data_IF_533736955741
#
_entry.id   IF_533736955741
#
_cell.length_a   1.000
_cell.length_b   1.000
_cell.length_c   1.000
_cell.angle_alpha   90.00
_cell.angle_beta   90.00
_cell.angle_gamma   90.00
#
_symmetry.space_group_name_H-M   'P 1'
#
loop_
_entity.id
_entity.type
_entity.pdbx_description
1 polymer ?
#
# COMPACT_ATOMS: atom_id res chain seq x y z
N UNK A 1 -3.12 9.13 12.26
CA UNK A 1 -2.64 8.77 10.93
C UNK A 1 -0.93 8.97 10.83
N UNK A 2 -0.07 8.14 10.79
CA UNK A 2 1.26 7.57 10.54
C UNK A 2 2.23 8.58 9.96
N UNK A 3 2.11 10.07 10.32
CA UNK A 3 3.15 10.76 9.10
C UNK A 3 4.40 10.06 8.91
N UNK A 4 4.41 9.84 7.97
CA UNK A 4 5.65 9.06 7.15
C UNK A 4 6.65 10.89 7.12
N UNK A 5 7.51 10.18 7.19
CA UNK A 5 8.42 11.56 6.63
C UNK A 5 8.98 11.29 5.01
N UNK A 6 9.28 12.23 4.46
CA UNK A 6 9.60 11.99 2.76
C UNK A 6 10.92 11.31 2.99
N UNK A 7 11.73 11.27 3.58
CA UNK A 7 13.12 10.59 3.70
C UNK A 7 12.72 8.91 4.35
N UNK A 8 11.99 8.88 5.14
CA UNK A 8 11.45 7.62 5.51
C UNK A 8 10.55 7.40 4.23
N UNK A 9 9.54 7.77 3.14
CA UNK A 9 8.76 7.13 2.62
C UNK A 9 9.76 6.65 1.23
N UNK A 10 11.14 7.50 1.45
CA UNK A 10 12.42 6.62 0.50
C UNK A 10 12.71 5.65 0.10
N UNK A 11 13.26 5.43 2.01
CA UNK A 11 13.49 4.35 2.68
C UNK A 11 12.11 2.81 1.99
N UNK A 12 11.48 3.12 2.83
CA UNK A 12 10.55 2.23 2.86
C UNK A 12 9.93 1.78 0.90
N UNK A 13 10.26 2.73 0.57
CA UNK A 13 9.75 2.64 -0.58
C UNK A 13 11.58 1.54 -1.66
N UNK A 14 12.64 1.98 -0.92
CA UNK A 14 14.01 1.23 -0.97
C UNK A 14 13.84 -0.33 -1.01
N UNK A 15 13.10 -0.58 0.42
CA UNK A 15 12.82 -2.09 1.32
C UNK A 15 11.50 -2.42 0.60
N UNK A 16 10.55 -1.73 0.27
CA UNK A 16 9.15 -2.65 -0.82
C UNK A 16 9.96 -3.36 -1.88
N UNK A 17 10.72 -2.42 -2.86
CA UNK A 17 11.30 -2.72 -4.30
C UNK A 17 12.20 -4.38 -3.64
N UNK A 18 12.78 -4.15 -2.63
CA UNK A 18 13.18 -6.15 -2.42
C UNK A 18 13.01 -6.79 -1.82
N UNK A 19 11.29 -6.48 -1.67
CA UNK A 19 10.47 -7.29 -1.04
C UNK A 19 10.29 -7.49 0.64
N UNK A 20 11.01 -6.46 1.08
CA UNK A 20 10.88 -6.30 2.69
C UNK A 20 9.12 -6.35 3.07
N UNK A 21 8.80 -7.15 3.50
CA UNK A 21 7.39 -7.95 4.28
C UNK A 21 7.30 -7.06 4.78
N UNK A 22 8.56 -6.13 6.02
CA UNK A 22 8.43 -5.62 7.26
C UNK A 22 8.06 -4.07 6.82
N UNK A 23 8.56 -3.61 5.48
CA UNK A 23 8.53 -2.27 4.84
C UNK A 23 6.97 -2.36 4.20
N UNK A 24 6.67 -3.63 3.96
CA UNK A 24 4.93 -3.13 3.51
C UNK A 24 3.99 -3.76 4.77
N UNK A 25 4.67 -4.25 5.71
CA UNK A 25 3.48 -3.97 6.48
C UNK A 25 3.53 -2.37 7.40
N UNK A 26 4.75 -1.91 7.46
CA UNK A 26 4.75 -0.90 8.02
C UNK A 26 3.67 0.36 6.93
N UNK A 27 3.90 0.31 5.59
CA UNK A 27 3.19 0.70 4.61
C UNK A 27 1.56 0.54 4.60
N UNK A 28 1.07 -0.89 4.74
CA UNK A 28 0.14 -1.18 5.17
C UNK A 28 -0.80 -0.83 6.12
N UNK A 29 -0.12 -0.77 7.43
CA UNK A 29 -0.65 -0.15 8.54
C UNK A 29 -0.78 1.64 8.55
N UNK A 30 0.13 2.56 7.90
CA UNK A 30 -0.01 3.57 7.51
C UNK A 30 -1.02 3.64 6.80
N UNK A 31 -1.55 2.92 5.47
CA UNK A 31 -2.75 3.51 4.65
C UNK A 31 -4.50 2.61 4.85
N UNK A 32 -4.10 1.73 5.28
CA UNK A 32 -5.24 0.24 5.37
C UNK A 32 -6.50 1.08 5.73
N UNK A 33 -6.68 1.84 7.03
CA UNK A 33 -7.70 2.78 7.31
C UNK A 33 -7.93 3.04 6.57
N UNK A 34 -7.21 4.29 5.64
CA UNK A 34 -7.51 5.41 4.57
C UNK A 34 -8.33 4.67 3.47
N UNK A 35 -7.35 4.17 3.25
CA UNK A 35 -7.77 2.85 1.47
C UNK A 35 -9.31 2.22 2.18
N UNK A 36 -9.76 1.44 3.42
CA UNK A 36 -10.83 1.18 3.63
C UNK A 36 -12.07 2.31 4.06
N UNK A 37 -11.52 2.94 4.41
CA UNK A 37 -12.82 4.36 4.45
C UNK A 37 -12.92 4.76 3.15
N UNK A 38 -12.09 4.89 2.18
CA UNK A 38 -12.75 5.02 0.64
C UNK A 38 -13.48 4.07 0.01
N UNK A 39 -12.88 2.94 0.38
CA UNK A 39 -13.64 1.73 -0.78
C UNK A 39 -14.81 1.36 0.34
N UNK A 40 -15.29 1.87 1.54
CA UNK A 40 -16.35 1.71 2.81
C UNK A 40 -17.49 2.77 1.77
N UNK A 41 -16.89 4.01 1.72
CA UNK A 41 -17.70 4.81 1.03
C UNK A 41 -18.35 4.63 -0.54
N UNK A 42 -17.15 4.04 -1.17
CA UNK A 42 -17.87 3.73 -2.24
C UNK A 42 -18.74 2.42 -2.59
N UNK A 43 -18.36 1.13 -1.77
CA UNK A 43 -19.01 0.02 -1.82
C UNK A 43 -20.40 0.11 -0.73
N UNK A 44 -20.46 0.80 0.17
CA UNK A 44 -21.53 0.56 0.94
C UNK A 44 -21.64 -0.79 1.49
N UNK A 45 -20.54 -1.78 1.79
CA UNK A 45 -20.62 -2.79 2.09
C UNK A 45 -18.89 -3.16 3.03
N UNK A 46 -18.83 -3.90 4.32
CA UNK A 46 -17.05 -3.83 4.80
C UNK A 46 -16.83 -4.51 4.37
N UNK A 47 -17.74 -5.84 4.50
CA UNK A 47 -16.53 -7.53 3.31
C UNK A 47 -16.01 -7.21 1.89
N UNK A 48 -17.07 -6.07 0.86
CA UNK A 48 -16.54 -5.40 -0.49
C UNK A 48 -15.04 -4.64 -0.21
N UNK A 49 -15.16 -3.55 0.98
CA UNK A 49 -14.26 -2.58 0.83
C UNK A 49 -13.04 -3.26 1.92
N UNK A 50 -13.17 -4.76 2.60
CA UNK A 50 -11.70 -5.37 2.96
C UNK A 50 -11.34 -5.98 1.73
N UNK A 51 -12.16 -6.71 0.87
CA UNK A 51 -11.28 -7.20 -0.46
C UNK A 51 -10.57 -5.94 -1.09
N UNK A 52 -11.24 -5.07 -1.60
CA UNK A 52 -10.47 -3.83 -2.16
C UNK A 52 -9.73 -3.54 -1.44
N UNK A 53 -9.53 -3.00 -0.09
CA UNK A 53 -8.16 -2.68 0.39
C UNK A 53 -7.39 -3.78 0.50
N UNK A 54 -7.66 -4.88 0.50
CA UNK A 54 -6.08 -6.11 0.24
C UNK A 54 -5.83 -6.20 -0.90
N UNK A 55 -6.88 -6.12 -2.01
CA UNK A 55 -6.38 -5.71 -3.32
C UNK A 55 -5.22 -4.73 -3.69
N UNK A 56 -6.02 -3.34 -3.17
CA UNK A 56 -5.35 -2.26 -3.93
C UNK A 56 -3.62 -2.41 -2.92
N UNK A 57 -3.64 -2.70 -1.77
CA UNK A 57 -2.34 -2.78 -0.71
C UNK A 57 -1.37 -3.73 -2.27
N UNK A 58 -1.98 -5.03 -2.24
CA UNK A 58 -1.23 -6.20 -2.57
C UNK A 58 -0.46 -5.45 -4.41
N UNK A 59 -1.32 -5.11 -5.02
CA UNK A 59 -0.95 -3.85 -6.20
C UNK A 59 -0.26 -3.12 -5.61
N UNK A 60 -0.33 -2.42 -4.87
CA UNK A 60 0.88 -1.46 -4.48
C UNK A 60 2.30 -2.32 -4.09
N UNK A 61 2.25 -3.42 -3.38
CA UNK A 61 3.39 -4.26 -3.02
C UNK A 61 4.25 -5.22 -4.19
N UNK A 62 2.93 -5.31 -5.28
CA UNK A 62 3.66 -5.76 -6.89
C UNK A 62 4.29 -4.68 -7.64
N UNK A 63 3.31 -3.62 -7.85
CA UNK A 63 3.91 -2.89 -8.76
C UNK A 63 5.06 -2.19 -8.14
N UNK A 64 5.60 -2.27 -6.69
CA UNK A 64 6.63 -1.75 -5.89
C UNK A 64 7.60 -2.43 -6.71
N UNK A 65 7.31 -3.78 -6.27
CA UNK A 65 8.39 -4.80 -7.06
C UNK A 65 8.77 -4.95 -8.70
N UNK A 66 7.82 -4.27 -9.55
CA UNK A 66 7.81 -3.95 -10.85
C UNK A 66 8.72 -2.96 -11.31
N UNK A 67 8.59 -1.82 -10.45
CA UNK A 67 9.33 -0.45 -10.97
C UNK A 67 10.72 -0.91 -11.23
N UNK A 68 11.25 -1.99 -11.50
CA UNK A 68 12.77 -2.84 -12.29
C UNK A 68 11.81 -3.17 -13.72
N UNK A 69 11.47 -1.97 -14.17
CA UNK A 69 10.77 -2.62 -15.72
C UNK A 69 10.38 -1.02 -16.46
N UNK A 70 11.82 -0.73 -16.73
CA UNK A 70 11.40 0.63 -18.37
C UNK A 70 9.86 0.35 -18.80
N UNK A 71 9.74 1.14 -18.97
CA UNK A 71 8.60 1.07 -20.26
C UNK A 71 8.95 3.03 -20.99
N UNK A 72 8.71 3.08 -21.64
CA UNK A 72 9.69 4.64 -22.33
C UNK A 72 8.67 5.71 -22.12
#
# INVERSE_FOLDING_TARGET
>A
MAHLSVGQESDLAERLRRGDVRAFSAVAAAYVEAVFRQAFLLLGSASDAEDATQEVLLKLFQEGRRLRGNRP
#
